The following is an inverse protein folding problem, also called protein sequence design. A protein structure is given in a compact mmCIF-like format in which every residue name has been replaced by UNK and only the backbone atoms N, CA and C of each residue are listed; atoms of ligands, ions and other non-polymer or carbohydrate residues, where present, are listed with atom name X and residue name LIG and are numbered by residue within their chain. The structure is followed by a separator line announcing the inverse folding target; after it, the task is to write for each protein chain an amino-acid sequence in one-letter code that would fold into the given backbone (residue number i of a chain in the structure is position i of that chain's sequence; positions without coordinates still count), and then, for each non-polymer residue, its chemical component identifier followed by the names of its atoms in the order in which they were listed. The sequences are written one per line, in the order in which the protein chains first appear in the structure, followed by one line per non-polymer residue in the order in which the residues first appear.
data_IF_363276927284
#
_entry.id   IF_363276927284
#
_cell.length_a   1.000
_cell.length_b   1.000
_cell.length_c   1.000
_cell.angle_alpha   90.00
_cell.angle_beta   90.00
_cell.angle_gamma   90.00
#
_symmetry.space_group_name_H-M   'P 1'
#
loop_
_entity.id
_entity.type
_entity.pdbx_description
1 polymer ?
#
# COMPACT_ATOMS: atom_id res chain seq x y z
N UNK A 1 30.74 1.96 20.28
CA UNK A 1 30.82 2.26 18.67
C UNK A 1 29.36 1.65 18.28
N UNK A 2 28.52 1.94 17.62
CA UNK A 2 27.15 1.98 16.65
C UNK A 2 27.16 1.51 15.68
N UNK A 3 27.32 0.13 15.66
CA UNK A 3 27.57 -0.16 14.10
C UNK A 3 26.08 -0.55 13.47
N UNK A 4 25.87 0.22 12.33
CA UNK A 4 25.10 0.78 11.39
C UNK A 4 24.75 -0.18 10.42
N UNK A 5 23.76 -1.34 11.02
CA UNK A 5 23.47 -2.53 10.14
C UNK A 5 22.70 -2.29 8.75
N UNK A 6 22.55 -2.25 7.93
CA UNK A 6 21.74 -1.87 6.70
C UNK A 6 21.20 -3.17 5.94
N UNK A 7 19.91 -3.36 5.85
CA UNK A 7 19.23 -4.62 5.04
C UNK A 7 18.12 -3.86 3.64
N UNK A 8 18.65 -4.14 2.66
CA UNK A 8 17.90 -4.29 1.40
C UNK A 8 16.50 -5.22 1.47
N UNK A 9 15.30 -4.56 1.18
CA UNK A 9 13.93 -5.35 1.19
C UNK A 9 13.44 -4.93 0.10
N UNK A 10 12.84 -5.89 -0.58
CA UNK A 10 12.01 -5.58 -1.95
C UNK A 10 10.24 -5.99 -1.67
N UNK A 11 9.43 -4.64 -1.68
CA UNK A 11 8.13 -4.91 -1.02
C UNK A 11 6.76 -5.16 -2.53
N UNK A 12 6.36 -6.35 -2.81
CA UNK A 12 5.29 -6.09 -3.81
C UNK A 12 3.85 -5.48 -3.34
N UNK A 13 4.10 -4.35 -4.36
CA UNK A 13 3.10 -2.82 -3.75
C UNK A 13 1.56 -3.87 -4.45
N UNK A 14 1.32 -4.55 -5.20
CA UNK A 14 0.15 -5.29 -5.92
C UNK A 14 -0.13 -6.17 -4.40
N UNK A 15 1.14 -6.85 -4.08
CA UNK A 15 -0.02 -7.57 -2.88
C UNK A 15 -0.06 -7.12 -1.72
N UNK A 16 0.85 -6.06 -1.53
CA UNK A 16 0.87 -5.21 0.25
C UNK A 16 -1.39 -4.97 -0.43
N UNK A 17 -0.95 -3.97 -1.02
CA UNK A 17 -2.82 -3.48 -1.91
C UNK A 17 -3.71 -4.77 -1.84
N UNK A 18 -3.64 -5.61 -2.39
CA UNK A 18 -4.78 -6.79 -2.09
C UNK A 18 -5.02 -7.30 -1.02
N UNK A 19 -3.70 -7.42 0.05
CA UNK A 19 -3.81 -7.22 1.02
C UNK A 19 -4.47 -6.36 2.08
N UNK A 20 -4.79 -5.57 1.58
CA UNK A 20 -5.50 -4.16 2.36
C UNK A 20 -7.19 -4.41 1.99
N UNK A 21 -7.24 -4.71 0.49
CA UNK A 21 -8.78 -4.94 -0.04
C UNK A 21 -9.10 -6.17 0.50
N UNK A 22 -8.62 -7.42 1.12
CA UNK A 22 -8.85 -8.30 1.26
C UNK A 22 -9.75 -8.23 2.62
N UNK A 23 -8.39 -7.41 3.23
CA UNK A 23 -9.02 -7.11 4.95
C UNK A 23 -9.73 -6.42 5.26
N UNK A 24 -10.72 -5.93 4.11
CA UNK A 24 -11.82 -4.80 3.92
C UNK A 24 -11.39 -3.32 4.48
N UNK A 25 -9.85 -3.16 4.04
CA UNK A 25 -9.30 -1.49 4.71
C UNK A 25 -9.83 -0.74 3.88
N UNK A 26 -10.79 0.23 4.10
CA UNK A 26 -11.30 1.19 3.38
C UNK A 26 -10.51 2.71 3.27
N UNK A 27 -9.85 2.72 4.42
CA UNK A 27 -8.87 3.86 4.54
C UNK A 27 -7.72 3.36 5.14
N UNK A 28 -6.50 3.25 5.15
CA UNK A 28 -4.98 3.27 5.96
C UNK A 28 -4.66 4.09 6.30
N UNK A 29 -3.70 4.66 7.46
CA UNK A 29 -3.12 5.68 7.81
C UNK A 29 -1.82 5.51 7.68
N UNK A 30 -0.79 6.46 7.72
CA UNK A 30 0.87 5.71 7.64
C UNK A 30 1.52 4.74 8.56
N UNK A 31 0.93 5.88 9.71
CA UNK A 31 1.74 5.38 10.57
C UNK A 31 0.57 3.06 11.22
N UNK A 32 -0.01 2.95 10.17
CA UNK A 32 -0.52 1.77 10.52
C UNK A 32 -0.05 0.61 9.72
N UNK A 33 0.98 1.32 8.35
CA UNK A 33 1.95 0.96 7.24
C UNK A 33 3.04 1.00 7.64
N UNK A 34 3.59 2.16 8.76
CA UNK A 34 4.66 2.05 9.17
C UNK A 34 4.95 0.79 10.13
N UNK A 35 3.77 0.56 11.18
CA UNK A 35 3.92 -0.42 12.16
C UNK A 35 4.04 -1.99 11.09
N UNK A 36 3.54 -2.48 10.26
CA UNK A 36 2.84 -3.22 9.72
C UNK A 36 4.00 -3.78 8.43
N UNK A 37 4.91 -2.92 8.48
CA UNK A 37 6.10 -3.12 7.60
C UNK A 37 7.18 -2.88 8.40
N UNK A 38 7.46 -2.89 9.48
CA UNK A 38 8.47 -2.27 10.88
C UNK A 38 9.13 -1.43 9.77
N UNK A 39 8.76 -0.51 9.19
CA UNK A 39 9.92 0.49 8.56
C UNK A 39 9.01 1.90 9.69
N UNK A 40 10.55 2.89 9.12
CA UNK A 40 9.79 4.30 9.73
C UNK A 40 8.87 5.13 8.63
N UNK A 41 8.21 6.06 9.49
CA UNK A 41 7.35 6.55 8.81
C UNK A 41 7.76 7.17 7.64
N UNK A 42 8.82 7.74 7.27
CA UNK A 42 9.31 8.63 6.43
C UNK A 42 9.04 7.41 5.08
N UNK A 43 9.44 5.95 5.30
CA UNK A 43 9.60 5.30 4.62
C UNK A 43 8.20 4.67 4.10
N UNK A 44 7.33 4.39 4.65
CA UNK A 44 5.89 4.26 4.61
C UNK A 44 4.97 5.26 3.51
N UNK A 45 5.55 6.64 4.16
CA UNK A 45 5.10 7.94 3.14
C UNK A 45 5.60 7.36 1.91
N UNK A 46 6.68 7.24 1.86
CA UNK A 46 7.12 6.86 0.26
C UNK A 46 6.81 5.64 -0.22
N UNK A 47 6.26 4.49 0.88
CA UNK A 47 5.41 3.19 0.19
C UNK A 47 3.89 3.71 -0.42
N UNK A 48 3.07 4.42 0.10
CA UNK A 48 1.96 5.09 0.13
C UNK A 48 1.96 5.76 -0.94
N UNK A 49 3.45 7.01 -1.22
CA UNK A 49 3.18 7.51 -2.56
C UNK A 49 3.37 7.21 -3.51
N UNK A 50 3.60 5.84 -3.66
CA UNK A 50 4.26 4.64 -4.94
C UNK A 50 2.75 4.15 -4.97
N UNK A 51 2.09 3.52 -3.86
CA UNK A 51 0.86 2.73 -4.07
C UNK A 51 -0.06 3.49 -5.00
N UNK A 52 -0.08 5.27 -4.34
CA UNK A 52 -1.00 6.86 -5.14
C UNK A 52 -0.85 6.53 -6.67
N UNK A 53 0.63 6.31 -6.63
CA UNK A 53 0.78 6.67 -8.18
C UNK A 53 0.30 5.44 -9.32
N UNK A 54 -0.02 4.10 -8.36
CA UNK A 54 0.02 3.24 -8.95
C UNK A 54 -1.79 2.73 -9.11
N UNK A 55 -2.26 3.95 -8.70
CA UNK A 55 -4.02 3.68 -8.34
C UNK A 55 -4.64 2.83 -7.34
N UNK A 56 -3.44 2.02 -6.58
CA UNK A 56 -3.98 1.78 -5.87
C UNK A 56 -4.52 2.07 -4.10
N UNK A 57 -4.32 3.60 -4.28
CA UNK A 57 -4.67 4.15 -3.03
C UNK A 57 -4.62 5.81 -3.56
N UNK A 58 -5.23 6.46 -2.80
CA UNK A 58 -5.24 7.94 -2.92
C UNK A 58 -5.19 8.87 -1.80
N UNK A 59 -4.51 9.39 -1.71
CA UNK A 59 -4.72 10.38 -0.33
C UNK A 59 -5.74 11.43 -0.59
N UNK A 60 -6.01 11.07 0.90
CA UNK A 60 -7.48 11.84 1.55
C UNK A 60 -6.78 12.74 2.55
N UNK A 61 -6.13 12.54 3.43
CA UNK A 61 -5.38 13.93 4.13
C UNK A 61 -3.95 13.39 4.23
N UNK A 62 -3.22 14.25 5.14
CA UNK A 62 -1.55 14.26 5.30
C UNK A 62 -1.32 12.61 5.61
N UNK A 63 -2.06 12.27 6.61
CA UNK A 63 -1.58 10.49 6.87
C UNK A 63 -2.62 9.44 6.52
N UNK A 64 -3.56 10.16 5.44
CA UNK A 64 -4.64 9.11 5.66
C UNK A 64 -4.82 8.65 4.07
N UNK A 65 -4.71 7.56 3.90
CA UNK A 65 -5.00 7.00 2.40
C UNK A 65 -6.21 6.13 2.10
N UNK A 66 -7.22 6.29 1.13
CA UNK A 66 -8.30 6.07 1.01
C UNK A 66 -7.63 4.53 0.28
N UNK A 67 -8.03 3.49 0.09
CA UNK A 67 -8.06 2.01 -0.44
C UNK A 67 -8.71 2.24 -1.30
N UNK A 68 -8.09 1.99 -3.05
CA UNK A 68 -9.47 1.79 -4.06
C UNK A 68 -9.66 0.44 -4.05
N UNK A 69 -10.85 0.47 -4.36
CA UNK A 69 -11.67 -0.95 -4.66
C UNK A 69 -11.10 -1.58 -6.24
N UNK A 70 -11.35 -2.97 -5.96
CA UNK A 70 -10.86 -3.86 -6.96
C UNK A 70 -11.88 -3.41 -8.34
N UNK A 71 -13.11 -2.84 -8.50
CA UNK A 71 -13.80 -2.43 -9.51
C UNK A 71 -13.22 -1.00 -10.09
N UNK A 72 -13.11 -0.35 -9.12
CA UNK A 72 -12.13 1.06 -9.30
C UNK A 72 -10.95 0.53 -10.19
N UNK A 73 -10.25 -0.06 -9.74
CA UNK A 73 -8.91 -0.15 -10.43
C UNK A 73 -9.07 -1.00 -11.67
N UNK A 74 -9.80 -1.89 -12.28
CA UNK A 74 -10.34 -2.60 -12.93
C UNK A 74 -10.79 -1.18 -14.22
N UNK A 75 -11.94 -0.41 -13.91
CA UNK A 75 -12.36 0.61 -14.87
C UNK A 75 -11.28 1.59 -15.06
N UNK A 76 -10.34 2.08 -14.10
CA UNK A 76 -8.91 2.59 -14.82
C UNK A 76 -8.18 2.24 -15.90
N UNK A 77 -7.75 0.90 -15.47
CA UNK A 77 -7.02 0.10 -16.24
C UNK A 77 -6.93 -0.35 -17.56
N UNK A 78 -8.79 -0.98 -17.69
CA UNK A 78 -9.02 -1.55 -19.03
C UNK A 78 -8.57 -3.35 -18.97
N UNK A 79 -8.22 -3.61 -17.43
CA UNK A 79 -7.47 -4.90 -17.45
C UNK A 79 -8.31 -5.55 -16.16
N UNK A 80 -9.48 -6.86 -16.72
CA UNK A 80 -10.13 -7.46 -15.21
C UNK A 80 -8.84 -8.07 -14.84
N UNK A 81 -8.96 -7.92 -13.49
CA UNK A 81 -8.87 -8.38 -12.45
C UNK A 81 -8.86 -9.41 -11.90
N UNK A 82 -8.64 -10.84 -12.39
CA UNK A 82 -9.43 -12.05 -11.93
C UNK A 82 -9.34 -11.74 -10.50
N UNK A 83 -10.68 -12.48 -9.94
CA UNK A 83 -10.91 -12.64 -8.49
C UNK A 83 -10.92 -14.22 -8.43
N UNK A 84 -9.16 -14.96 -8.24
CA UNK A 84 -9.09 -16.12 -8.20
C UNK A 84 -9.25 -16.41 -6.46
N UNK A 85 -10.48 -16.88 -5.81
CA UNK A 85 -10.21 -17.47 -4.75
C UNK A 85 -9.12 -18.82 -4.77
N UNK A 86 -8.05 -18.98 -3.34
CA UNK A 86 -7.35 -19.99 -2.94
C UNK A 86 -7.04 -19.83 -1.42
#
# INVERSE_FOLDING_TARGET
MSTTNTMSVKIDLKKLYLKLVFNHKRFVRLHEIARDLCVTPRTAGKILSMMARLGYVERWTTDMYLVRSLDELSSKTGKQFNRSPA
#
